data_IF_104293811754
#
_entry.id   IF_104293811754
#
_cell.length_a   1.000
_cell.length_b   1.000
_cell.length_c   1.000
_cell.angle_alpha   90.00
_cell.angle_beta   90.00
_cell.angle_gamma   90.00
#
_symmetry.space_group_name_H-M   'P 1'
#
loop_
_entity.id
_entity.type
_entity.pdbx_description
1 polymer ?
#
# COMPACT_ATOMS: atom_id res chain seq x y z
N UNK A 1 -21.74 8.24 -25.50
CA UNK A 1 -21.68 8.54 -23.86
C UNK A 1 -21.17 10.14 -23.62
N UNK A 2 -21.79 11.17 -22.98
CA UNK A 2 -22.10 12.00 -22.89
C UNK A 2 -20.60 12.32 -22.21
N UNK A 3 -20.36 13.63 -22.82
CA UNK A 3 -18.48 13.97 -22.17
C UNK A 3 -18.67 14.29 -20.62
N UNK A 4 -19.77 14.16 -19.69
CA UNK A 4 -19.99 13.97 -18.39
C UNK A 4 -20.05 13.07 -18.20
N UNK A 5 -20.32 12.05 -18.57
CA UNK A 5 -20.19 10.40 -17.76
C UNK A 5 -18.80 10.46 -17.94
N UNK A 6 -17.57 10.50 -18.91
CA UNK A 6 -16.80 10.33 -19.55
C UNK A 6 -15.47 11.28 -18.20
N UNK A 7 -15.92 12.46 -17.92
CA UNK A 7 -15.44 12.90 -17.27
C UNK A 7 -15.37 12.27 -15.60
N UNK A 8 -16.69 12.14 -14.80
CA UNK A 8 -17.06 11.41 -14.15
C UNK A 8 -16.29 10.39 -13.52
N UNK A 9 -16.07 9.15 -14.76
CA UNK A 9 -15.18 8.56 -15.15
C UNK A 9 -13.04 8.48 -14.42
N UNK A 10 -13.29 9.63 -14.89
CA UNK A 10 -11.87 10.07 -15.18
C UNK A 10 -11.25 10.61 -13.45
N UNK A 11 -12.63 11.29 -13.07
CA UNK A 11 -12.31 12.05 -12.07
C UNK A 11 -11.64 10.94 -10.75
N UNK A 12 -12.66 9.81 -10.76
CA UNK A 12 -13.39 8.46 -10.02
C UNK A 12 -12.01 7.46 -9.94
N UNK A 13 -10.92 7.91 -11.58
CA UNK A 13 -9.67 7.25 -11.47
C UNK A 13 -8.51 8.17 -11.04
N UNK A 14 -8.61 9.54 -11.00
CA UNK A 14 -7.76 10.43 -10.23
C UNK A 14 -7.91 9.81 -8.34
N UNK A 15 -9.34 10.01 -8.36
CA UNK A 15 -9.42 9.79 -6.52
C UNK A 15 -8.54 8.40 -6.16
N UNK A 16 -8.85 7.55 -6.78
CA UNK A 16 -8.06 5.89 -6.96
C UNK A 16 -6.77 5.89 -6.69
N UNK A 17 -6.12 7.22 -7.57
CA UNK A 17 -4.99 7.21 -7.75
C UNK A 17 -4.29 7.68 -6.84
N UNK A 18 -4.90 8.85 -6.08
CA UNK A 18 -4.30 9.90 -5.04
C UNK A 18 -4.40 8.62 -3.65
N UNK A 19 -5.80 7.99 -3.51
CA UNK A 19 -5.64 6.96 -2.16
C UNK A 19 -4.71 5.93 -2.45
N UNK A 20 -4.48 5.26 -3.42
CA UNK A 20 -2.95 4.56 -3.98
C UNK A 20 -1.70 5.71 -3.21
N UNK A 21 -1.68 6.25 -3.76
CA UNK A 21 -0.31 7.09 -3.67
C UNK A 21 -0.19 7.60 -1.95
N UNK A 22 -1.26 7.87 -1.75
CA UNK A 22 -1.18 7.88 -0.20
C UNK A 22 -1.05 6.34 0.74
N UNK A 23 -1.91 5.71 0.55
CA UNK A 23 -1.74 4.46 0.92
C UNK A 23 -0.11 3.63 0.70
N UNK A 24 0.30 4.12 -0.55
CA UNK A 24 1.91 3.35 -0.73
C UNK A 24 2.74 4.72 0.02
N UNK A 25 2.95 5.50 -0.03
CA UNK A 25 3.58 6.33 0.97
C UNK A 25 3.69 6.09 2.33
N UNK A 26 2.87 5.67 3.46
CA UNK A 26 2.70 5.32 4.19
C UNK A 26 2.95 4.22 4.83
N UNK A 27 3.30 3.18 4.03
CA UNK A 27 3.61 1.94 3.90
C UNK A 27 4.83 1.73 3.53
N UNK A 28 5.31 2.72 2.90
CA UNK A 28 7.00 3.22 2.56
C UNK A 28 7.67 3.92 3.76
N UNK A 29 6.67 4.42 4.47
CA UNK A 29 7.12 5.53 5.86
C UNK A 29 7.16 4.20 6.82
N UNK A 30 6.42 3.53 7.32
CA UNK A 30 5.91 2.50 8.67
C UNK A 30 7.22 1.35 8.05
N UNK A 31 7.61 1.48 6.88
CA UNK A 31 8.93 -0.06 6.58
C UNK A 31 10.31 0.86 6.92
N UNK A 32 10.45 2.03 6.42
CA UNK A 32 11.52 2.63 7.13
C UNK A 32 11.85 2.60 8.76
N UNK A 33 10.83 3.02 9.57
CA UNK A 33 10.77 3.47 10.47
C UNK A 33 10.93 2.36 11.67
N UNK A 34 10.32 1.20 10.44
CA UNK A 34 10.50 -0.47 11.58
C UNK A 34 12.19 -0.29 11.91
N UNK A 35 13.13 -0.23 10.97
CA UNK A 35 13.97 -0.09 11.19
C UNK A 35 14.93 0.89 12.41
N UNK A 36 14.57 2.35 12.29
CA UNK A 36 14.49 3.22 13.28
C UNK A 36 14.40 2.57 14.31
N UNK A 37 12.72 2.71 14.98
CA UNK A 37 12.30 2.24 15.89
C UNK A 37 13.17 0.96 16.64
N UNK A 38 13.53 -0.14 15.82
CA UNK A 38 14.02 -1.50 16.53
C UNK A 38 15.84 -0.63 16.92
N UNK A 39 16.33 -0.09 16.07
CA UNK A 39 17.63 0.67 16.54
C UNK A 39 17.03 1.03 17.90
N UNK A 40 16.48 2.30 17.96
CA UNK A 40 15.98 3.09 18.82
C UNK A 40 15.79 2.22 20.57
N UNK A 41 14.90 1.03 20.14
CA UNK A 41 14.84 0.05 21.56
C UNK A 41 16.04 -0.32 21.86
N UNK A 42 16.94 -0.78 20.50
CA UNK A 42 18.13 -1.76 21.11
C UNK A 42 18.74 -0.80 21.68
N UNK A 43 19.09 0.16 21.75
CA UNK A 43 19.63 1.18 22.30
C UNK A 43 19.00 1.39 24.07
N UNK A 44 17.90 1.45 24.16
CA UNK A 44 17.08 1.69 25.32
C UNK A 44 17.34 0.46 26.06
N UNK A 45 17.22 -1.16 25.33
CA UNK A 45 17.54 -2.23 26.17
C UNK A 45 19.38 -2.69 25.90
N UNK A 46 20.36 -1.36 25.93
CA UNK A 46 21.62 -1.93 26.15
C UNK A 46 22.27 -1.98 27.22
N UNK A 47 21.13 -1.77 28.26
CA UNK A 47 22.11 -1.81 29.52
C UNK A 47 20.62 -3.00 30.19
N UNK A 48 21.59 -4.22 31.01
CA UNK A 48 20.44 -4.76 31.62
C UNK A 48 20.02 -4.42 32.52
N UNK A 49 18.26 -4.61 32.55
CA UNK A 49 17.70 -4.13 33.97
C UNK A 49 17.76 -4.82 35.54
N UNK A 50 18.33 -6.13 34.76
CA UNK A 50 18.67 -7.05 36.33
C UNK A 50 20.28 -6.85 36.48
N UNK A 51 20.92 -6.82 35.86
CA UNK A 51 22.95 -6.82 36.32
C UNK A 51 23.03 -5.70 36.18
N UNK A 52 22.85 -4.58 35.25
CA UNK A 52 23.09 -3.47 35.20
C UNK A 52 24.78 -3.54 34.22
N UNK A 53 24.91 -4.33 33.28
CA UNK A 53 25.83 -4.74 32.69
C UNK A 53 25.55 -4.37 31.48
N UNK A 54 26.51 -4.06 30.40
CA UNK A 54 26.20 -4.09 28.77
C UNK A 54 25.16 -5.34 28.39
N UNK A 55 24.40 -5.51 28.43
CA UNK A 55 23.67 -6.82 26.68
C UNK A 55 24.25 -6.75 25.72
N UNK A 56 24.38 -8.38 25.03
CA UNK A 56 25.05 -8.12 23.90
C UNK A 56 23.76 -7.80 22.82
N UNK A 57 24.52 -7.27 21.62
CA UNK A 57 23.80 -6.67 20.40
C UNK A 57 22.33 -8.11 20.17
N UNK A 58 22.49 -9.26 19.95
CA UNK A 58 21.74 -10.55 20.22
C UNK A 58 20.28 -10.27 21.46
N UNK A 59 20.88 -10.07 22.64
CA UNK A 59 19.82 -9.81 23.62
C UNK A 59 18.97 -8.63 23.64
N UNK A 60 19.66 -7.05 22.86
CA UNK A 60 19.16 -6.14 23.03
C UNK A 60 18.19 -6.34 21.73
N UNK A 61 18.29 -6.99 20.61
CA UNK A 61 17.27 -7.05 19.34
C UNK A 61 16.35 -7.57 19.97
N UNK A 62 16.51 -9.11 20.74
CA UNK A 62 15.33 -9.85 21.18
C UNK A 62 14.28 -9.31 22.00
N UNK A 63 14.79 -8.36 23.29
CA UNK A 63 14.28 -7.54 24.17
C UNK A 63 13.50 -6.30 23.14
N UNK A 64 14.08 -5.56 22.15
CA UNK A 64 13.21 -4.77 21.14
C UNK A 64 11.92 -5.35 20.58
N UNK A 65 12.41 -6.46 19.78
CA UNK A 65 11.55 -7.28 19.39
C UNK A 65 10.32 -7.79 20.11
N UNK A 66 10.44 -7.86 21.16
CA UNK A 66 9.28 -7.63 22.32
C UNK A 66 8.72 -6.87 22.59
N UNK A 67 8.67 -5.65 22.51
CA UNK A 67 8.89 -4.16 23.20
C UNK A 67 7.05 -3.92 22.14
N UNK A 68 5.96 -3.69 23.40
CA UNK A 68 5.04 -3.13 22.86
C UNK A 68 4.72 -2.24 21.67
N UNK A 69 5.90 -1.47 21.72
CA UNK A 69 5.79 -0.67 20.29
C UNK A 69 6.44 -1.07 19.39
N UNK A 70 7.16 -2.49 19.12
CA UNK A 70 7.44 -2.72 17.51
C UNK A 70 6.32 -3.56 18.00
N UNK A 71 5.60 -4.38 18.71
CA UNK A 71 4.19 -5.03 18.04
C UNK A 71 3.20 -4.07 17.49
N UNK A 72 3.36 -3.40 18.02
CA UNK A 72 2.05 -2.27 17.51
C UNK A 72 2.50 -1.47 16.06
N UNK A 73 4.22 -1.36 15.93
CA UNK A 73 4.36 -1.13 14.85
C UNK A 73 4.21 -1.75 13.63
N UNK A 74 4.02 -3.34 13.90
CA UNK A 74 4.36 -4.30 12.86
C UNK A 74 2.54 -4.43 12.79
N UNK A 75 1.54 -4.33 13.72
CA UNK A 75 0.49 -4.24 13.07
C UNK A 75 -0.03 -2.97 12.32
N UNK A 76 0.19 -1.72 12.64
CA UNK A 76 0.22 -0.68 11.91
C UNK A 76 0.63 -1.04 10.15
N UNK A 77 1.70 -1.56 10.23
CA UNK A 77 2.20 -2.04 8.73
C UNK A 77 1.34 -2.92 8.03
N UNK A 78 0.26 -3.83 8.60
CA UNK A 78 0.25 -5.02 8.61
C UNK A 78 -1.48 -4.21 7.84
N UNK A 79 -1.74 -3.43 8.45
CA UNK A 79 -3.04 -2.51 8.29
C UNK A 79 -2.43 -1.56 6.98
N UNK A 80 -1.53 -0.96 6.81
CA UNK A 80 -0.79 -0.20 5.36
C UNK A 80 -0.12 -0.94 4.25
N UNK A 81 0.24 -2.19 5.04
CA UNK A 81 0.07 -3.35 3.32
C UNK A 81 -1.21 -3.71 2.71
N UNK A 82 -2.09 -3.73 3.66
CA UNK A 82 -3.33 -4.40 3.12
C UNK A 82 -4.25 -3.35 2.86
N UNK A 83 -3.71 -1.78 3.09
CA UNK A 83 -4.74 -0.41 2.65
C UNK A 83 -3.80 0.07 0.83
N UNK A 84 -2.69 -0.25 0.92
CA UNK A 84 -2.05 -0.38 -0.42
C UNK A 84 -2.31 -1.47 -1.43
N UNK A 85 -2.95 -2.94 -0.89
CA UNK A 85 -2.76 -3.76 -1.81
C UNK A 85 -4.17 -3.74 -2.13
N UNK A 86 -4.88 -2.96 -1.39
CA UNK A 86 -6.39 -2.88 -2.03
C UNK A 86 -6.84 -2.00 -2.90
N UNK A 87 -5.95 -0.64 -2.62
CA UNK A 87 -6.28 0.18 -3.70
C UNK A 87 -5.19 0.04 -5.05
N UNK A 88 -4.26 -0.80 -4.94
CA UNK A 88 -3.53 -1.76 -6.13
C UNK A 88 -4.79 -2.43 -7.04
N UNK A 89 -5.18 -3.34 -6.13
CA UNK A 89 -6.31 -3.65 -6.58
C UNK A 89 -7.02 -2.81 -7.72
N UNK A 90 -8.42 -1.55 -6.38
CA UNK A 90 -8.90 -1.15 -7.45
C UNK A 90 -8.31 -0.35 -8.59
N UNK A 91 -7.44 0.26 -8.79
CA UNK A 91 -6.64 0.48 -10.04
C UNK A 91 -6.46 -0.81 -11.25
N UNK A 92 -6.00 -1.93 -10.62
CA UNK A 92 -6.14 -2.81 -11.79
C UNK A 92 -7.55 -2.94 -11.86
N UNK A 93 -9.05 -3.05 -11.31
CA UNK A 93 -10.38 -3.45 -11.89
C UNK A 93 -10.43 -2.40 -12.75
N UNK A 94 -10.14 -0.88 -12.80
CA UNK A 94 -10.42 0.46 -13.60
C UNK A 94 -9.51 0.33 -14.90
N UNK A 95 -8.38 -0.42 -14.88
CA UNK A 95 -7.60 -0.50 -15.96
C UNK A 95 -8.25 -1.55 -16.96
N UNK A 96 -8.54 -2.62 -16.09
CA UNK A 96 -9.31 -3.96 -17.23
C UNK A 96 -10.57 -3.40 -17.24
N UNK A 97 -11.39 -2.27 -16.79
CA UNK A 97 -12.94 -1.82 -17.16
C UNK A 97 -12.15 -1.12 -18.84
N UNK A 98 -11.37 -0.52 -18.78
CA UNK A 98 -10.87 0.38 -19.86
C UNK A 98 -10.79 -0.35 -20.96
N UNK A 99 -9.28 -1.66 -20.41
CA UNK A 99 -9.82 -2.34 -21.20
C UNK A 99 -10.39 -2.46 -22.42
N UNK A 100 -11.38 -3.37 -21.65
CA UNK A 100 -12.73 -4.42 -21.91
C UNK A 100 -13.91 -3.35 -22.66
N UNK A 101 -13.65 -2.14 -22.32
CA UNK A 101 -14.60 -0.98 -23.14
C UNK A 101 -13.70 -0.93 -24.74
N UNK A 102 -12.33 -0.81 -24.50
CA UNK A 102 -12.22 -0.43 -25.83
C UNK A 102 -11.71 -1.80 -26.84
N UNK A 103 -12.13 -2.85 -26.16
CA UNK A 103 -12.11 -4.31 -27.04
C UNK A 103 -13.71 -4.27 -27.51
N UNK A 104 -14.67 -3.67 -26.87
CA UNK A 104 -16.41 -4.07 -26.88
C UNK A 104 -16.21 -2.28 -28.25
N UNK A 105 -15.80 -1.56 -28.15
CA UNK A 105 -16.18 -0.79 -29.05
C UNK A 105 -14.79 -0.88 -30.90
N UNK A 106 -14.13 -1.76 -30.69
CA UNK A 106 -13.44 -2.36 -31.57
C UNK A 106 -14.38 -3.28 -32.19
N UNK A 107 -14.77 -4.23 -31.49
CA UNK A 107 -15.89 -5.22 -31.53
C UNK A 107 -17.25 -4.39 -33.01
N UNK A 108 -17.77 -3.12 -31.87
CA UNK A 108 -18.65 -3.00 -32.75
C UNK A 108 -18.55 -2.36 -33.74
N UNK A 109 -17.13 -1.51 -33.86
CA UNK A 109 -16.86 -0.76 -35.43
C UNK A 109 -16.46 -1.74 -36.32
N UNK A 110 -16.27 -3.53 -35.93
CA UNK A 110 -16.31 -3.81 -37.19
C UNK A 110 -17.45 -4.24 -37.53
N UNK A 111 -18.39 -4.49 -36.42
CA UNK A 111 -19.88 -5.21 -36.90
C UNK A 111 -20.61 -4.04 -37.97
N UNK A 112 -20.54 -3.12 -37.33
CA UNK A 112 -20.78 -2.45 -38.41
C UNK A 112 -20.37 -2.21 -39.79
N UNK A 113 -19.02 -2.25 -39.95
CA UNK A 113 -18.22 -1.89 -41.06
C UNK A 113 -18.84 -3.39 -41.70
N UNK A 114 -19.31 -4.04 -41.18
CA UNK A 114 -19.98 -6.01 -41.79
C UNK A 114 -20.79 -6.14 -42.00
N UNK A 115 -21.83 -5.11 -41.29
CA UNK A 115 -22.98 -5.06 -41.65
C UNK A 115 -23.81 -3.89 -42.15
N UNK A 116 -22.74 -2.89 -42.94
CA UNK A 116 -23.26 -2.37 -43.64
C UNK A 116 -24.45 -1.49 -43.39
N UNK A 117 -24.19 -0.32 -41.96
CA UNK A 117 -24.76 0.91 -41.81
C UNK A 117 -23.87 2.30 -42.66
#
# INVERSE_FOLDING_TARGET
MSDEILEQKIEKLREIGDKHAEAKANLSLLENNRKILLATLMKEFMINSNTGKLDSAVAQEREARADDRYKKHIEALAIAVKNEAKWNWEKKIVEMNFETWKTKMISQMKERKQYGA
#
